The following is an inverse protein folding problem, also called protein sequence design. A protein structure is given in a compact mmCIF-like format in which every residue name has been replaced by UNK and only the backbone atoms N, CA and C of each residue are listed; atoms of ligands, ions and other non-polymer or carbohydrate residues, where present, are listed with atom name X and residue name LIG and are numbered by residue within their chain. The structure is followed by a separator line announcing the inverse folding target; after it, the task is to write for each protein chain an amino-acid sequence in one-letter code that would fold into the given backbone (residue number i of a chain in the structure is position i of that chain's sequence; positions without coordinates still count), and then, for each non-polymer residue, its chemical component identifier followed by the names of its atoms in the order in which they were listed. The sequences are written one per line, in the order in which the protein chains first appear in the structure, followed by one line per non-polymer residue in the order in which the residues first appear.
data_IF_119610357833
#
_entry.id   IF_119610357833
#
_cell.length_a   1.000
_cell.length_b   1.000
_cell.length_c   1.000
_cell.angle_alpha   90.00
_cell.angle_beta   90.00
_cell.angle_gamma   90.00
#
_symmetry.space_group_name_H-M   'P 1'
#
loop_
_entity.id
_entity.type
_entity.pdbx_description
1 polymer ?
#
# COMPACT_ATOMS: atom_id res chain seq x y z
N UNK A 1 -20.12 11.10 -20.29
CA UNK A 1 -19.16 10.57 -19.20
C UNK A 1 -19.46 9.41 -17.98
N UNK A 2 -19.82 8.38 -17.62
CA UNK A 2 -19.53 8.03 -16.43
C UNK A 2 -18.56 8.49 -15.71
N UNK A 3 -18.71 9.03 -14.24
CA UNK A 3 -17.29 9.65 -13.53
C UNK A 3 -16.19 8.17 -13.18
N UNK A 4 -15.40 8.72 -12.86
CA UNK A 4 -14.32 7.94 -12.71
C UNK A 4 -14.28 7.78 -11.26
N UNK A 5 -14.07 6.74 -11.02
CA UNK A 5 -14.22 6.28 -9.03
C UNK A 5 -13.19 5.25 -9.42
N UNK A 6 -12.64 5.18 -7.77
CA UNK A 6 -11.61 3.74 -7.32
C UNK A 6 -12.25 2.26 -7.58
N UNK A 7 -13.47 2.04 -7.73
CA UNK A 7 -14.67 1.14 -8.39
C UNK A 7 -14.63 0.94 -10.18
N UNK A 8 -14.87 1.88 -10.53
CA UNK A 8 -14.24 1.94 -12.01
C UNK A 8 -13.02 1.80 -12.52
N UNK A 9 -12.29 2.90 -11.95
CA UNK A 9 -10.35 2.20 -12.25
C UNK A 9 -10.01 0.71 -12.38
N UNK A 10 -10.93 0.15 -11.01
CA UNK A 10 -9.92 -1.78 -10.44
C UNK A 10 -11.13 -2.67 -11.51
N UNK A 11 -12.37 -1.84 -11.97
CA UNK A 11 -13.02 -2.73 -12.81
C UNK A 11 -12.06 -2.25 -14.43
N UNK A 12 -11.25 -1.23 -14.34
CA UNK A 12 -10.88 -1.29 -15.85
C UNK A 12 -9.66 -1.69 -15.59
N UNK A 13 -8.78 -2.58 -15.21
CA UNK A 13 -8.09 -3.28 -14.77
C UNK A 13 -7.68 -4.29 -15.78
N UNK A 14 -6.42 -4.38 -16.31
CA UNK A 14 -6.25 -5.84 -17.26
C UNK A 14 -7.01 -7.01 -16.37
N UNK A 15 -7.37 -7.88 -17.08
CA UNK A 15 -8.36 -9.20 -16.78
C UNK A 15 -7.54 -9.85 -15.93
N UNK A 16 -7.85 -9.68 -14.90
CA UNK A 16 -7.33 -10.93 -13.23
C UNK A 16 -5.83 -10.15 -12.94
N UNK A 17 -6.02 -8.94 -12.87
CA UNK A 17 -4.54 -8.66 -12.98
C UNK A 17 -5.01 -7.92 -11.28
N UNK A 18 -6.22 -7.53 -10.88
CA UNK A 18 -6.14 -7.42 -8.84
C UNK A 18 -6.48 -8.37 -8.44
N UNK A 19 -6.99 -9.62 -9.15
CA UNK A 19 -7.20 -10.91 -8.58
C UNK A 19 -5.73 -11.78 -8.16
N UNK A 20 -4.82 -11.45 -9.15
CA UNK A 20 -3.15 -11.79 -8.67
C UNK A 20 -2.93 -11.23 -8.27
N UNK A 21 -2.74 -9.45 -7.64
CA UNK A 21 -2.62 -9.20 -6.06
C UNK A 21 -3.40 -9.03 -4.87
N UNK A 22 -4.10 -9.88 -4.75
CA UNK A 22 -4.81 -10.10 -3.42
C UNK A 22 -5.51 -11.70 -3.37
N UNK A 23 -5.15 -12.83 -4.27
CA UNK A 23 -4.85 -13.95 -4.43
C UNK A 23 -4.15 -14.30 -5.17
N UNK A 24 -2.65 -14.73 -3.88
CA UNK A 24 -1.02 -15.28 -4.59
C UNK A 24 -0.94 -16.61 -3.74
N UNK A 25 -0.17 -17.18 -4.51
CA UNK A 25 0.33 -18.51 -4.00
C UNK A 25 1.24 -18.06 -2.80
N UNK A 26 1.51 -17.13 -2.33
CA UNK A 26 2.18 -16.93 -1.13
C UNK A 26 0.23 -16.65 0.17
N UNK A 27 -0.46 -16.22 0.10
CA UNK A 27 -1.71 -16.42 0.97
C UNK A 27 -2.17 -17.56 0.63
N UNK A 28 -2.19 -18.09 -0.19
CA UNK A 28 -2.98 -19.51 -0.41
C UNK A 28 -2.25 -20.82 0.54
N UNK A 29 -0.01 -20.24 0.40
CA UNK A 29 0.33 -21.17 1.21
C UNK A 29 0.04 -21.13 2.87
N UNK A 30 0.11 -20.17 3.17
CA UNK A 30 -0.84 -19.11 4.50
C UNK A 30 -1.85 -20.14 4.86
N UNK A 31 -2.94 -19.89 3.89
CA UNK A 31 -3.99 -20.84 4.07
C UNK A 31 -4.09 -22.15 4.58
N UNK A 32 -3.63 -23.17 3.26
CA UNK A 32 -3.21 -24.29 3.54
C UNK A 32 -2.39 -24.77 4.28
N UNK A 33 -1.72 -23.83 4.85
CA UNK A 33 -0.31 -24.25 6.86
C UNK A 33 0.62 -25.50 5.62
N UNK A 34 0.95 -24.72 4.47
CA UNK A 34 2.26 -25.32 3.53
C UNK A 34 3.33 -23.75 3.59
N UNK A 35 3.26 -22.64 3.86
CA UNK A 35 4.05 -21.86 4.08
C UNK A 35 5.20 -22.21 4.88
N UNK A 36 6.37 -21.89 4.56
CA UNK A 36 7.69 -22.15 5.31
C UNK A 36 8.17 -21.19 6.08
N UNK A 37 8.36 -20.92 7.03
CA UNK A 37 8.79 -20.20 8.01
C UNK A 37 9.52 -18.91 7.32
N UNK A 38 10.78 -19.98 6.51
CA UNK A 38 12.03 -18.64 5.85
C UNK A 38 11.00 -17.93 5.30
N UNK A 39 9.75 -18.35 4.04
CA UNK A 39 8.92 -17.62 3.23
C UNK A 39 8.33 -16.40 4.15
N UNK A 40 7.50 -17.11 4.91
CA UNK A 40 6.82 -16.01 5.84
C UNK A 40 7.62 -14.65 6.61
N UNK A 41 8.84 -15.29 6.98
CA UNK A 41 10.00 -14.39 7.72
C UNK A 41 10.24 -13.66 6.76
N UNK A 42 10.92 -13.65 5.55
CA UNK A 42 11.35 -12.95 3.96
C UNK A 42 10.09 -12.25 3.91
N UNK A 43 8.60 -12.57 3.95
CA UNK A 43 7.77 -11.15 3.69
C UNK A 43 7.47 -10.64 4.94
N UNK A 44 7.31 -11.31 5.99
CA UNK A 44 7.55 -9.71 7.17
C UNK A 44 8.80 -8.84 7.45
N UNK A 45 9.79 -9.17 7.02
CA UNK A 45 10.95 -8.00 7.02
C UNK A 45 10.97 -6.88 6.09
N UNK A 46 10.60 -7.69 5.17
CA UNK A 46 10.82 -6.69 3.87
C UNK A 46 9.28 -5.59 3.95
N UNK A 47 8.23 -6.03 4.52
CA UNK A 47 6.77 -5.51 5.28
C UNK A 47 6.89 -4.32 5.60
N UNK A 48 7.78 -4.38 6.62
CA UNK A 48 8.20 -3.95 7.46
C UNK A 48 9.05 -2.60 7.22
N UNK A 49 10.40 -2.90 6.11
CA UNK A 49 10.75 -1.44 5.46
C UNK A 49 9.72 -1.10 4.66
N UNK A 50 8.54 -1.94 3.88
CA UNK A 50 7.86 -1.38 3.19
C UNK A 50 7.08 -0.20 3.81
N UNK A 51 6.04 -0.49 4.93
CA UNK A 51 5.69 0.06 5.73
C UNK A 51 5.90 1.61 6.31
N UNK A 52 7.61 1.55 6.37
CA UNK A 52 8.38 2.88 6.43
C UNK A 52 8.30 3.80 5.53
N UNK A 53 8.16 3.65 3.91
CA UNK A 53 7.67 4.60 2.84
C UNK A 53 6.50 4.80 3.16
N UNK A 54 5.49 3.80 3.58
CA UNK A 54 3.64 3.51 3.44
C UNK A 54 3.47 5.32 4.57
N UNK A 55 4.31 5.07 5.55
CA UNK A 55 3.78 6.04 7.08
C UNK A 55 4.25 7.74 5.45
N UNK A 56 5.39 7.27 5.14
CA UNK A 56 5.65 8.78 4.43
C UNK A 56 4.92 9.24 3.31
N UNK A 57 4.24 8.34 3.10
CA UNK A 57 3.17 8.23 1.59
C UNK A 57 2.08 9.37 2.96
N UNK A 58 1.39 8.62 3.90
CA UNK A 58 0.33 8.69 4.51
C UNK A 58 0.54 10.69 4.78
N UNK A 59 1.86 10.64 5.05
CA UNK A 59 2.45 12.01 5.53
C UNK A 59 2.41 13.08 4.25
N UNK A 60 2.82 12.76 3.32
CA UNK A 60 2.62 13.76 2.54
C UNK A 60 1.22 13.89 1.53
N UNK A 61 0.43 12.94 1.66
CA UNK A 61 -1.14 12.23 1.27
C UNK A 61 -2.01 13.73 2.08
N UNK A 62 -1.66 13.81 3.51
CA UNK A 62 -2.41 14.66 4.69
C UNK A 62 -1.37 15.76 4.15
N UNK A 63 -0.56 16.04 3.53
CA UNK A 63 0.30 17.56 3.40
C UNK A 63 -0.88 17.96 2.49
N UNK A 64 -1.18 17.28 1.54
CA UNK A 64 -1.94 17.80 0.24
C UNK A 64 -3.65 18.01 -0.14
N UNK A 65 -4.24 16.96 1.30
CA UNK A 65 -5.26 17.04 1.55
C UNK A 65 -6.13 18.17 1.96
N UNK A 66 -7.04 17.79 1.30
CA UNK A 66 -7.90 19.22 1.73
C UNK A 66 -8.47 18.73 3.62
N UNK A 67 -8.92 20.04 4.56
CA UNK A 67 -9.27 19.36 5.40
C UNK A 67 -10.57 18.34 5.80
N UNK A 68 -11.10 18.64 5.04
CA UNK A 68 -12.31 17.40 5.52
C UNK A 68 -12.11 16.32 5.27
N UNK A 69 -10.85 16.05 4.68
CA UNK A 69 -10.14 14.37 4.04
C UNK A 69 -9.00 13.91 5.67
N UNK A 70 -8.71 15.53 6.66
CA UNK A 70 -7.80 14.86 7.65
C UNK A 70 -7.93 14.05 8.09
N UNK A 71 -9.57 13.76 8.85
CA UNK A 71 -9.87 12.85 9.89
C UNK A 71 -9.44 11.62 9.48
N UNK A 72 -10.02 11.35 8.69
CA UNK A 72 -9.62 9.18 7.91
C UNK A 72 -8.26 9.19 7.71
N UNK A 73 -7.64 10.29 6.91
CA UNK A 73 -5.68 10.34 7.05
C UNK A 73 -5.38 10.26 8.57
N UNK A 74 -5.75 10.55 9.38
CA UNK A 74 -5.02 10.64 11.23
C UNK A 74 -5.81 9.80 11.03
N UNK A 75 -6.83 8.83 11.07
CA UNK A 75 -7.40 7.60 11.71
C UNK A 75 -5.98 6.68 11.21
N UNK A 76 -6.03 6.31 10.06
CA UNK A 76 -4.55 5.89 9.43
C UNK A 76 -2.94 6.09 10.02
N UNK A 77 -2.74 7.24 10.19
CA UNK A 77 -1.58 7.57 11.19
C UNK A 77 -1.26 6.96 12.20
N UNK A 78 -2.25 7.06 12.96
CA UNK A 78 -2.00 6.49 14.46
C UNK A 78 -2.16 5.14 14.42
N UNK A 79 -3.25 4.80 12.96
CA UNK A 79 -2.99 3.14 13.35
C UNK A 79 -1.64 2.44 13.08
N UNK A 80 -0.38 2.90 11.75
CA UNK A 80 0.46 3.09 11.30
C UNK A 80 1.45 3.08 12.87
N UNK A 81 1.34 3.92 13.66
CA UNK A 81 2.40 4.32 14.28
C UNK A 81 2.32 2.95 15.18
N UNK A 82 1.47 2.14 15.66
CA UNK A 82 0.83 1.10 16.18
C UNK A 82 1.30 -0.39 15.23
N UNK A 83 1.29 -0.52 14.37
CA UNK A 83 1.63 -1.34 13.07
C UNK A 83 3.46 -1.36 12.84
N UNK A 84 4.30 -0.52 13.35
CA UNK A 84 5.68 -0.02 13.22
C UNK A 84 6.21 -0.76 14.23
N UNK A 85 5.84 -0.53 15.61
CA UNK A 85 5.84 -1.24 16.83
C UNK A 85 5.48 -2.51 17.34
N UNK A 86 4.31 -3.18 16.27
CA UNK A 86 4.25 -4.26 16.06
C UNK A 86 4.97 -4.93 15.17
N UNK A 87 5.44 -4.53 14.35
CA UNK A 87 6.56 -5.24 13.05
C UNK A 87 7.43 -6.05 13.38
N UNK A 88 7.85 -4.79 14.75
CA UNK A 88 9.36 -4.80 15.59
C UNK A 88 9.25 -5.66 16.54
N UNK A 89 8.06 -5.95 17.10
CA UNK A 89 7.89 -7.13 17.85
C UNK A 89 8.22 -8.49 17.28
N UNK A 90 7.28 -8.55 16.54
CA UNK A 90 7.34 -9.59 15.61
C UNK A 90 8.32 -10.24 15.28
N UNK A 91 9.04 -8.91 14.42
CA UNK A 91 11.15 -9.74 14.38
C UNK A 91 11.65 -10.18 15.68
N UNK A 92 11.46 -9.63 16.67
CA UNK A 92 12.33 -9.65 17.67
C UNK A 92 11.86 -11.17 18.54
N UNK A 93 10.36 -11.52 18.74
CA UNK A 93 9.63 -12.75 18.80
C UNK A 93 10.15 -14.18 17.74
N UNK A 94 10.62 -13.89 16.34
CA UNK A 94 10.79 -14.52 15.06
C UNK A 94 12.56 -14.43 15.45
N UNK A 95 13.45 -13.99 16.08
CA UNK A 95 14.71 -13.83 16.12
C UNK A 95 15.11 -13.08 14.67
N UNK A 96 15.06 -12.27 14.03
CA UNK A 96 14.80 -11.68 12.83
C UNK A 96 15.55 -10.49 12.94
N UNK A 97 16.52 -10.44 11.97
CA UNK A 97 17.48 -9.38 12.00
C UNK A 97 16.41 -8.15 10.85
N UNK A 98 16.62 -7.27 11.31
CA UNK A 98 15.70 -6.05 10.77
C UNK A 98 16.79 -4.86 10.42
N UNK A 99 17.70 -4.76 11.14
CA UNK A 99 19.04 -3.73 10.62
C UNK A 99 19.99 -4.56 9.64
N UNK A 100 20.44 -3.86 8.54
CA UNK A 100 21.14 -4.73 7.61
C UNK A 100 20.99 -5.20 7.22
N UNK A 101 19.81 -5.87 7.23
CA UNK A 101 18.76 -6.92 6.08
C UNK A 101 18.89 -6.15 4.71
N UNK A 102 19.02 -7.05 3.77
CA UNK A 102 19.20 -6.13 2.40
C UNK A 102 17.31 -6.53 1.83
N UNK A 103 17.00 -5.02 1.08
CA UNK A 103 15.72 -4.93 0.54
C UNK A 103 15.82 -6.07 -0.67
N UNK A 104 15.04 -6.47 -0.99
CA UNK A 104 14.87 -7.52 -1.97
C UNK A 104 14.66 -6.66 -2.95
N UNK A 105 14.82 -7.13 -4.16
CA UNK A 105 14.60 -6.43 -5.63
C UNK A 105 12.91 -5.77 -6.00
N UNK A 106 11.76 -6.92 -5.59
CA UNK A 106 10.32 -6.12 -5.54
C UNK A 106 10.24 -5.37 -4.52
N UNK A 107 10.87 -5.51 -3.29
CA UNK A 107 10.88 -4.58 -2.23
C UNK A 107 11.01 -3.09 -2.47
N UNK A 108 12.61 -2.94 -3.09
CA UNK A 108 12.70 -2.14 -3.37
C UNK A 108 12.72 -1.04 -4.84
N UNK A 109 11.73 -2.11 -5.51
CA UNK A 109 11.12 -1.52 -6.75
C UNK A 109 9.76 -0.48 -6.48
N UNK A 110 8.86 -1.07 -5.27
CA UNK A 110 7.58 -0.50 -4.85
C UNK A 110 7.93 0.57 -3.94
N UNK A 111 8.97 0.11 -2.60
CA UNK A 111 9.64 1.55 -2.30
C UNK A 111 9.59 2.98 -3.23
N UNK A 112 10.61 2.19 -4.18
CA UNK A 112 11.19 3.38 -4.61
C UNK A 112 10.12 3.86 -5.78
N UNK A 113 8.78 3.56 -6.19
CA UNK A 113 7.93 4.18 -6.63
C UNK A 113 7.30 5.14 -5.84
N UNK A 114 6.79 4.31 -4.36
CA UNK A 114 5.90 4.80 -3.77
C UNK A 114 6.68 6.00 -3.50
N UNK A 115 7.55 6.48 -3.12
CA UNK A 115 8.86 7.47 -3.23
C UNK A 115 8.83 8.54 -3.90
N UNK A 116 8.70 8.37 -5.59
CA UNK A 116 8.40 9.22 -6.19
C UNK A 116 7.34 9.92 -6.52
N UNK A 117 6.42 9.15 -5.66
CA UNK A 117 4.67 9.83 -5.85
C UNK A 117 4.85 11.11 -4.76
N UNK A 118 5.86 11.30 -3.83
CA UNK A 118 5.83 12.23 -3.35
C UNK A 118 7.18 12.99 -2.80
N UNK A 119 8.20 12.71 -3.43
CA UNK A 119 9.67 13.31 -3.17
C UNK A 119 9.89 14.92 -3.81
N UNK A 120 9.39 15.25 -4.81
CA UNK A 120 9.39 16.66 -5.31
C UNK A 120 7.89 17.46 -3.78
N UNK A 121 7.29 17.10 -3.13
CA UNK A 121 6.68 17.78 -2.36
C UNK A 121 7.53 17.74 -1.11
N UNK A 122 8.05 16.60 -0.43
CA UNK A 122 8.96 16.69 0.44
C UNK A 122 10.46 17.47 0.57
N UNK A 123 10.73 17.63 -0.36
CA UNK A 123 12.00 18.30 -1.11
C UNK A 123 11.86 19.75 -0.96
N UNK A 124 10.54 20.30 -1.62
CA UNK A 124 10.31 21.73 -1.56
C UNK A 124 9.48 21.58 0.02
N UNK A 125 9.11 20.85 1.06
CA UNK A 125 8.80 21.38 2.14
C UNK A 125 10.13 21.16 3.16
N UNK A 126 11.27 20.50 2.26
CA UNK A 126 12.56 20.71 3.28
C UNK A 126 13.22 21.99 3.11
N UNK A 127 12.93 23.12 2.02
CA UNK A 127 13.67 24.24 1.47
C UNK A 127 14.68 23.36 0.59
N UNK A 128 14.64 22.02 -0.02
CA UNK A 128 15.97 22.18 -1.12
C UNK A 128 15.47 22.78 -2.26
N UNK A 129 16.68 23.73 -2.77
CA UNK A 129 17.18 23.49 -4.29
C UNK A 129 17.16 22.83 -4.87
N UNK A 130 16.01 22.47 -5.33
CA UNK A 130 16.01 21.28 -6.18
C UNK A 130 16.42 21.82 -7.89
N UNK A 131 17.13 22.90 -8.04
CA UNK A 131 17.75 23.48 -9.34
C UNK A 131 16.72 23.41 -10.55
N UNK A 132 15.77 23.00 -10.29
CA UNK A 132 14.77 22.69 -11.71
C UNK A 132 14.29 21.42 -11.84
N UNK A 133 15.21 20.54 -11.24
CA UNK A 133 15.01 19.14 -11.92
C UNK A 133 14.22 18.35 -10.96
N UNK A 134 13.68 18.71 -10.01
CA UNK A 134 12.56 18.30 -9.30
C UNK A 134 11.30 18.21 -10.68
N UNK A 135 10.88 16.89 -10.49
CA UNK A 135 9.63 17.02 -11.36
C UNK A 135 8.31 17.41 -10.31
N UNK A 136 6.97 17.32 -10.78
CA UNK A 136 5.78 17.45 -9.70
C UNK A 136 5.62 16.54 -9.15
N UNK A 137 4.82 17.05 -8.18
CA UNK A 137 4.59 16.28 -6.86
C UNK A 137 3.26 15.82 -7.26
N UNK A 138 2.98 14.53 -7.22
CA UNK A 138 1.68 13.55 -7.88
C UNK A 138 0.57 14.69 -7.38
N UNK A 139 -0.80 14.61 -7.85
CA UNK A 139 -1.70 15.41 -7.25
C UNK A 139 -2.31 14.79 -6.16
N UNK A 140 -3.38 15.48 -5.39
CA UNK A 140 -3.79 14.67 -4.21
C UNK A 140 -4.77 13.78 -4.49
N UNK A 141 -5.67 13.69 -5.82
CA UNK A 141 -6.82 13.08 -5.91
C UNK A 141 -5.68 11.66 -6.77
N UNK A 142 -4.52 11.59 -7.29
CA UNK A 142 -3.84 11.01 -7.28
C UNK A 142 -3.12 9.93 -5.88
N UNK A 143 -2.85 10.70 -4.87
CA UNK A 143 -2.23 10.11 -3.52
C UNK A 143 -3.06 9.44 -3.36
N UNK A 144 -4.53 10.07 -3.24
CA UNK A 144 -6.00 9.42 -2.53
C UNK A 144 -5.92 7.90 -2.99
N UNK A 145 -6.07 8.07 -4.37
CA UNK A 145 -6.64 6.41 -5.34
C UNK A 145 -5.34 5.89 -4.63
N UNK A 146 -4.13 6.08 -5.00
CA UNK A 146 -3.12 4.77 -4.73
C UNK A 146 -2.86 4.76 -3.07
N UNK A 147 -3.12 5.59 -2.25
CA UNK A 147 -3.52 5.06 -0.72
C UNK A 147 -4.96 4.21 -0.64
N UNK A 148 -5.67 4.66 -1.11
CA UNK A 148 -6.54 3.51 -1.18
C UNK A 148 -6.42 2.16 -1.95
N UNK A 149 -5.85 2.10 -2.76
CA UNK A 149 -5.88 0.78 -3.70
C UNK A 149 -4.49 -0.19 -2.96
N UNK A 150 -3.42 0.70 -2.16
CA UNK A 150 -2.79 -0.32 -1.20
C UNK A 150 -3.57 -0.92 -0.42
N UNK A 151 -4.08 -0.03 0.78
CA UNK A 151 -4.95 -0.54 1.81
C UNK A 151 -5.96 -1.34 1.60
N UNK A 152 -6.13 -1.55 0.47
CA UNK A 152 -7.54 -2.17 -0.29
C UNK A 152 -7.11 -3.62 -0.74
N UNK A 153 -6.36 -3.14 -1.61
CA UNK A 153 -4.88 -4.68 -2.03
C UNK A 153 -4.77 -5.76 -0.75
N UNK A 154 -4.74 -4.86 0.39
CA UNK A 154 -4.06 -5.79 1.72
C UNK A 154 -5.42 -6.18 2.33
N UNK A 155 -6.38 -5.43 2.84
CA UNK A 155 -7.69 -6.11 3.29
C UNK A 155 -8.33 -7.16 2.63
N UNK A 156 -8.31 -6.78 0.84
CA UNK A 156 -9.04 -7.93 0.33
C UNK A 156 -8.06 -9.30 0.40
N UNK A 157 -6.78 -9.12 0.59
CA UNK A 157 -5.83 -10.10 0.43
C UNK A 157 -6.18 -10.89 1.93
N UNK A 158 -5.67 -10.26 3.24
CA UNK A 158 -5.60 -11.21 4.14
C UNK A 158 -7.34 -10.93 4.52
N UNK A 159 -8.10 -10.11 4.19
CA UNK A 159 -9.67 -10.66 4.50
C UNK A 159 -10.27 -11.97 3.59
N UNK A 160 -9.49 -12.47 2.70
CA UNK A 160 -9.74 -13.61 2.27
C UNK A 160 -9.59 -15.14 2.87
N UNK A 161 -8.51 -14.48 3.97
CA UNK A 161 -8.36 -15.46 4.78
C UNK A 161 -8.95 -15.97 6.27
N UNK A 162 -9.88 -15.06 6.33
CA UNK A 162 -10.73 -15.29 7.91
C UNK A 162 -10.83 -16.61 7.96
N UNK A 163 -10.52 -17.25 8.92
CA UNK A 163 -11.15 -18.31 9.22
C UNK A 163 -10.51 -19.84 9.01
N UNK A 164 -9.53 -19.63 7.98
CA UNK A 164 -8.66 -20.47 7.02
C UNK A 164 -7.51 -20.77 7.54
N UNK A 165 -6.82 -19.64 8.25
CA UNK A 165 -5.54 -19.67 8.58
C UNK A 165 -5.00 -20.85 9.62
N UNK A 166 -3.98 -20.99 10.06
CA UNK A 166 -3.52 -21.60 11.62
C UNK A 166 -3.47 -20.64 12.82
N UNK A 167 -3.74 -20.71 14.00
CA UNK A 167 -3.40 -20.15 15.19
C UNK A 167 -2.31 -18.81 15.00
N UNK A 168 -1.42 -18.91 14.44
CA UNK A 168 0.37 -18.59 14.99
C UNK A 168 0.13 -16.89 13.69
N UNK A 169 -1.12 -17.13 12.62
CA UNK A 169 -1.32 -16.47 11.41
C UNK A 169 -3.03 -15.48 12.02
N UNK A 170 -3.45 -16.31 12.98
CA UNK A 170 -4.64 -14.84 13.60
C UNK A 170 -4.44 -13.61 13.04
N UNK A 171 -3.66 -13.46 13.94
CA UNK A 171 -3.11 -11.72 14.16
C UNK A 171 -3.03 -11.47 12.86
N UNK A 172 -2.57 -11.68 12.43
CA UNK A 172 -2.15 -11.14 11.22
C UNK A 172 -3.78 -10.91 10.06
N UNK A 173 -4.14 -11.74 9.87
CA UNK A 173 -5.77 -11.95 9.67
C UNK A 173 -6.68 -11.08 10.45
N UNK A 174 -6.30 -10.88 11.63
CA UNK A 174 -6.87 -9.75 12.15
C UNK A 174 -6.80 -8.26 12.12
N UNK A 175 -5.09 -7.67 12.03
CA UNK A 175 -4.72 -6.85 11.92
C UNK A 175 -5.46 -5.87 10.37
N UNK A 176 -5.39 -6.56 8.97
CA UNK A 176 -5.70 -6.39 7.77
C UNK A 176 -6.77 -6.21 7.69
N UNK A 177 -7.70 -7.74 8.24
CA UNK A 177 -8.95 -8.20 8.21
C UNK A 177 -9.97 -7.74 9.20
N UNK A 178 -9.60 -7.08 10.10
CA UNK A 178 -10.77 -6.70 10.91
C UNK A 178 -11.81 -5.62 10.21
N UNK A 179 -12.82 -5.64 10.74
CA UNK A 179 -14.12 -4.92 10.62
C UNK A 179 -13.62 -3.54 10.60
N UNK A 180 -12.95 -2.93 11.60
CA UNK A 180 -12.31 -1.43 11.52
C UNK A 180 -11.59 -1.57 10.36
N UNK A 181 -11.18 -1.84 9.89
CA UNK A 181 -9.85 -1.94 8.78
C UNK A 181 -10.68 -1.86 7.41
N UNK A 182 -11.83 -2.62 7.26
CA UNK A 182 -12.63 -2.96 6.01
C UNK A 182 -13.34 -1.51 5.96
N UNK A 183 -13.97 -1.08 7.06
CA UNK A 183 -14.68 -0.14 6.89
C UNK A 183 -13.33 1.66 6.45
N UNK A 184 -12.38 1.61 7.39
CA UNK A 184 -11.22 2.18 6.76
C UNK A 184 -11.07 2.37 5.68
N UNK A 185 -10.91 0.86 4.50
CA UNK A 185 -10.68 1.20 3.30
C UNK A 185 -12.06 1.61 2.73
N UNK A 186 -13.02 0.91 2.96
CA UNK A 186 -14.26 1.78 2.66
C UNK A 186 -14.63 3.61 2.56
N UNK A 187 -14.16 4.17 3.71
CA UNK A 187 -13.66 5.30 3.67
C UNK A 187 -12.51 6.02 2.99
N UNK A 188 -11.80 5.49 2.54
CA UNK A 188 -10.57 6.01 1.62
C UNK A 188 -11.19 5.98 0.06
N UNK A 189 -12.20 4.90 0.14
CA UNK A 189 -12.28 4.81 -1.46
C UNK A 189 -13.36 6.12 -1.24
N UNK A 190 -14.34 6.28 -0.76
CA UNK A 190 -15.56 7.53 -0.98
C UNK A 190 -14.38 9.03 -0.71
N UNK A 191 -12.99 8.98 -0.11
CA UNK A 191 -13.00 10.44 -0.12
C UNK A 191 -11.77 10.22 -1.25
N UNK A 192 -11.04 8.99 -1.89
CA UNK A 192 -10.56 8.88 -3.29
C UNK A 192 -11.89 9.44 -4.06
N UNK A 193 -12.81 8.92 -4.57
CA UNK A 193 -13.59 9.26 -5.42
C UNK A 193 -14.14 10.97 -5.41
N UNK A 194 -14.18 11.11 -3.83
CA UNK A 194 -14.41 12.62 -3.94
C UNK A 194 -13.55 13.74 -4.64
N UNK A 195 -12.05 13.38 -4.17
CA UNK A 195 -11.12 13.52 -4.78
C UNK A 195 -11.09 14.27 -6.47
N UNK A 196 -11.25 12.51 -6.71
CA UNK A 196 -11.28 12.58 -8.56
C UNK A 196 -12.62 13.41 -8.46
N UNK A 197 -13.63 13.50 -8.16
CA UNK A 197 -14.82 14.30 -8.81
C UNK A 197 -14.19 16.07 -8.58
N UNK A 198 -13.51 16.46 -7.34
CA UNK A 198 -12.98 17.45 -7.24
C UNK A 198 -12.19 18.04 -7.84
N UNK A 199 -11.62 17.52 -9.65
CA UNK A 199 -10.66 17.90 -10.26
C UNK A 199 -11.19 18.87 -11.02
N UNK A 200 -10.26 19.73 -11.38
CA UNK A 200 -10.58 20.99 -12.20
C UNK A 200 -10.89 20.13 -13.81
N UNK A 201 -12.09 20.37 -14.60
CA UNK A 201 -12.73 20.07 -15.92
C UNK A 201 -11.37 19.91 -16.94
N UNK A 202 -10.36 21.11 -16.90
CA UNK A 202 -9.28 20.85 -17.57
C UNK A 202 -7.96 20.47 -17.28
N UNK A 203 -8.24 19.28 -16.44
CA UNK A 203 -7.19 18.53 -15.74
C UNK A 203 -7.76 17.03 -15.56
N UNK A 204 -9.10 17.18 -15.34
CA UNK A 204 -9.92 15.60 -15.18
C UNK A 204 -8.96 14.62 -15.87
N UNK A 205 -9.04 14.53 -17.05
CA UNK A 205 -8.83 13.19 -18.54
C UNK A 205 -7.34 12.86 -17.46
N UNK A 206 -6.49 13.88 -17.34
CA UNK A 206 -4.98 13.74 -17.37
C UNK A 206 -5.07 13.36 -15.94
N UNK A 207 -5.52 13.56 -15.02
CA UNK A 207 -5.49 12.70 -13.53
C UNK A 207 -6.15 11.61 -13.19
N UNK A 208 -7.64 11.19 -14.43
CA UNK A 208 -7.94 9.63 -14.45
C UNK A 208 -6.92 8.98 -15.18
N UNK A 209 -6.23 9.05 -15.67
CA UNK A 209 -5.18 8.53 -16.70
C UNK A 209 -4.02 8.46 -15.92
N UNK A 210 -3.61 9.24 -15.03
CA UNK A 210 -2.87 8.97 -13.92
C UNK A 210 -2.95 8.17 -12.80
N UNK A 211 -3.98 7.99 -12.27
CA UNK A 211 -4.95 7.59 -10.91
C UNK A 211 -5.12 6.15 -11.64
N UNK A 212 -5.71 5.81 -12.86
CA UNK A 212 -5.53 4.58 -13.85
C UNK A 212 -4.44 3.73 -14.08
N UNK A 213 -3.26 4.53 -14.33
CA UNK A 213 -1.88 4.03 -14.41
C UNK A 213 -1.26 3.95 -12.76
N UNK A 214 -1.85 4.65 -11.87
CA UNK A 214 -0.85 4.53 -10.50
C UNK A 214 -2.03 3.24 -9.63
N UNK A 215 -3.19 2.81 -9.88
CA UNK A 215 -3.76 1.81 -9.96
C UNK A 215 -3.45 0.49 -10.33
N UNK A 216 -3.49 0.43 -11.55
CA UNK A 216 -2.52 -0.83 -12.35
C UNK A 216 -1.21 -0.61 -11.63
N UNK A 217 -0.16 -0.13 -11.67
CA UNK A 217 1.22 0.14 -10.56
C UNK A 217 0.81 -0.44 -9.17
N UNK A 218 0.31 -0.44 -8.75
CA UNK A 218 -0.02 -0.73 -7.34
C UNK A 218 -0.12 -2.42 -7.35
N UNK A 219 -1.27 -2.71 -8.26
CA UNK A 219 -1.48 -4.28 -8.46
C UNK A 219 -0.24 -4.97 -8.81
N UNK A 220 0.27 -4.41 -9.70
CA UNK A 220 1.95 -4.82 -10.42
C UNK A 220 2.83 -5.27 -9.21
N UNK A 221 2.51 -4.17 -8.80
CA UNK A 221 4.04 -4.10 -7.15
C UNK A 221 3.72 -5.11 -6.08
N UNK A 222 2.13 -5.50 -5.88
CA UNK A 222 1.85 -6.06 -5.16
C UNK A 222 1.90 -7.55 -5.52
N UNK A 223 1.96 -7.73 -6.75
CA UNK A 223 1.63 -9.19 -7.24
C UNK A 223 3.66 -9.57 -6.67
N UNK A 224 4.55 -8.80 -7.43
CA UNK A 224 6.13 -9.17 -6.96
C UNK A 224 6.32 -8.77 -5.94
N UNK A 225 5.57 -8.44 -4.79
CA UNK A 225 5.61 -7.75 -3.64
C UNK A 225 5.20 -9.39 -2.72
N UNK A 226 4.13 -10.22 -2.89
CA UNK A 226 3.39 -11.89 -2.92
C UNK A 226 5.24 -12.53 -3.22
N UNK A 227 5.41 -12.07 -4.70
CA UNK A 227 6.15 -13.07 -4.50
C UNK A 227 7.59 -13.57 -4.50
N UNK A 228 8.18 -12.14 -3.86
CA UNK A 228 9.17 -12.18 -3.34
C UNK A 228 9.73 -13.10 -2.09
N UNK A 229 8.40 -13.58 -1.44
CA UNK A 229 8.54 -14.61 -0.31
C UNK A 229 9.26 -15.85 -0.70
N UNK A 230 8.87 -16.07 -1.70
CA UNK A 230 9.35 -17.38 -2.44
C UNK A 230 11.27 -16.84 -3.18
N UNK A 231 11.34 -15.84 -3.04
CA UNK A 231 12.64 -16.03 -3.05
C UNK A 231 13.89 -15.59 -2.12
N UNK A 232 14.10 -16.93 -0.83
CA UNK A 232 14.74 -16.64 -0.31
C UNK A 232 16.40 -16.90 -0.32
N UNK A 233 17.28 -15.99 0.18
CA UNK A 233 18.55 -16.01 -0.79
C UNK A 233 19.22 -17.25 0.15
N UNK A 234 19.26 -18.56 -0.27
CA UNK A 234 20.41 -19.62 0.19
C UNK A 234 21.59 -18.91 0.70
N UNK A 235 21.63 -18.93 2.34
CA UNK A 235 22.70 -18.64 2.87
C UNK A 235 23.26 -20.12 3.16
#
# INVERSE_FOLDING_TARGET
MAPVTTASIQAGLPEGLWAKATSHPFLDAIADRTIQPAQFNTWLVQDYFYVRSFVRLTAATMLAAPDHHLDVLLGGMAALQSEVAWFKAKAAERGLQLEGTPLQPAARDYISWVEQLFAPAAAAAAGADNGGGAGKAAPYAVLAVVFWAIEACYNTAWGSLRGRVAPEYDEFVERWGSKEFVQYVADLAVQADAALAAVPADQAAAVAAAAEAAVRRVAELEVGFWAMAFHVDSK
#
